data_IF_783238839201
#
_entry.id   IF_783238839201
#
_cell.length_a   1.000
_cell.length_b   1.000
_cell.length_c   1.000
_cell.angle_alpha   90.00
_cell.angle_beta   90.00
_cell.angle_gamma   90.00
#
_symmetry.space_group_name_H-M   'P 1'
#
loop_
_entity.id
_entity.type
_entity.pdbx_description
1 polymer ?
#
# COMPACT_ATOMS: atom_id res chain seq x y z
N UNK A 1 -8.18 -23.69 12.48
CA UNK A 1 -8.77 -23.31 11.09
C UNK A 1 -7.92 -21.96 10.81
N UNK A 2 -8.46 -20.38 11.90
CA UNK A 2 -8.11 -19.47 11.17
C UNK A 2 -6.55 -18.91 10.68
N UNK A 3 -5.52 -19.44 11.26
CA UNK A 3 -4.17 -19.37 10.88
C UNK A 3 -3.66 -19.99 9.94
N UNK A 4 -4.33 -21.01 9.16
CA UNK A 4 -4.00 -21.78 7.95
C UNK A 4 -4.60 -20.64 6.70
N UNK A 5 -5.63 -20.03 7.14
CA UNK A 5 -6.49 -19.04 6.30
C UNK A 5 -5.34 -18.02 5.95
N UNK A 6 -5.27 -17.41 6.88
CA UNK A 6 -3.77 -16.07 6.41
C UNK A 6 -2.50 -16.47 5.92
N UNK A 7 -2.00 -17.69 6.42
CA UNK A 7 -0.94 -18.62 5.79
C UNK A 7 -0.87 -18.61 3.92
N UNK A 8 -2.27 -19.41 4.10
CA UNK A 8 -2.61 -19.91 2.85
C UNK A 8 -3.18 -18.71 1.65
N UNK A 9 -3.81 -17.47 2.30
CA UNK A 9 -3.65 -16.38 1.68
C UNK A 9 -2.48 -15.81 0.98
N UNK A 10 -1.08 -15.75 2.72
CA UNK A 10 0.26 -15.21 2.45
C UNK A 10 0.82 -15.73 0.87
N UNK A 11 0.80 -17.18 1.08
CA UNK A 11 1.23 -18.15 0.09
C UNK A 11 0.71 -18.11 -1.41
N UNK A 12 -0.45 -17.45 -1.37
CA UNK A 12 -1.76 -17.05 -3.06
C UNK A 12 -1.19 -15.77 -3.18
N UNK A 13 -0.89 -14.54 -1.86
CA UNK A 13 -0.22 -13.21 -2.66
C UNK A 13 0.82 -13.42 -3.24
N UNK A 14 1.74 -14.13 -2.93
CA UNK A 14 3.50 -13.91 -2.82
C UNK A 14 3.73 -14.67 -4.39
N UNK A 15 2.67 -16.25 -4.46
CA UNK A 15 3.22 -16.85 -5.84
C UNK A 15 2.07 -16.30 -6.78
N UNK A 16 0.95 -15.91 -6.28
CA UNK A 16 0.48 -14.87 -7.85
C UNK A 16 1.08 -13.48 -8.28
N UNK A 17 1.62 -13.08 -7.27
CA UNK A 17 2.63 -11.97 -7.21
C UNK A 17 3.56 -12.08 -8.38
N UNK A 18 4.54 -13.19 -7.93
CA UNK A 18 5.62 -13.38 -8.87
C UNK A 18 5.36 -13.74 -10.06
N UNK A 19 4.55 -14.89 -10.02
CA UNK A 19 4.01 -15.24 -11.18
C UNK A 19 3.49 -14.11 -12.12
N UNK A 20 2.76 -13.50 -11.96
CA UNK A 20 2.22 -11.90 -12.71
C UNK A 20 3.53 -10.84 -13.25
N UNK A 21 4.67 -10.71 -12.49
CA UNK A 21 5.70 -10.16 -12.62
C UNK A 21 6.48 -11.12 -13.77
N UNK A 22 7.18 -12.39 -13.16
CA UNK A 22 7.26 -13.55 -14.28
C UNK A 22 6.98 -12.96 -15.53
N UNK A 23 5.54 -13.27 -15.90
CA UNK A 23 4.63 -12.81 -17.39
C UNK A 23 4.88 -11.49 -17.36
N UNK A 24 5.00 -10.19 -16.68
CA UNK A 24 5.07 -9.32 -17.48
C UNK A 24 6.41 -8.65 -17.82
N UNK A 25 7.85 -9.29 -16.98
CA UNK A 25 8.71 -9.09 -18.04
C UNK A 25 8.89 -9.90 -19.72
N UNK A 26 8.01 -10.54 -19.98
CA UNK A 26 7.94 -11.15 -21.16
C UNK A 26 6.92 -9.98 -22.40
N UNK A 27 6.22 -9.15 -22.01
CA UNK A 27 5.15 -8.09 -22.19
C UNK A 27 6.08 -6.62 -22.41
N UNK A 28 6.13 -6.35 -23.66
CA UNK A 28 7.31 -4.94 -23.29
C UNK A 28 6.37 -4.26 -22.76
N UNK A 29 5.80 -3.71 -22.19
CA UNK A 29 4.60 -3.13 -21.35
C UNK A 29 4.74 -2.78 -19.77
N UNK A 30 6.20 -3.42 -19.34
CA UNK A 30 6.15 -3.75 -18.32
C UNK A 30 5.51 -3.29 -17.06
N UNK A 31 4.85 -1.85 -17.18
CA UNK A 31 4.35 -1.22 -16.47
C UNK A 31 3.01 -0.87 -16.19
N UNK A 32 2.23 -2.66 -16.02
CA UNK A 32 0.71 -2.78 -15.76
C UNK A 32 0.73 -2.86 -14.39
N UNK A 33 0.99 -1.67 -13.56
CA UNK A 33 1.38 -1.84 -11.85
C UNK A 33 -0.34 -2.02 -11.21
N UNK A 34 -1.53 -1.36 -12.46
CA UNK A 34 -2.93 -1.67 -12.04
C UNK A 34 -2.89 -3.25 -11.73
N UNK A 35 -2.42 -4.19 -12.55
CA UNK A 35 -3.04 -5.62 -12.67
C UNK A 35 -2.18 -5.74 -11.35
N UNK A 36 -1.22 -5.34 -10.86
CA UNK A 36 -0.49 -6.22 -9.47
C UNK A 36 -1.08 -5.78 -8.28
N UNK A 37 -1.43 -4.85 -8.32
CA UNK A 37 -2.51 -4.14 -7.07
C UNK A 37 -4.03 -4.66 -7.38
N UNK A 38 -4.64 -5.56 -7.47
CA UNK A 38 -5.65 -6.37 -7.42
C UNK A 38 -5.19 -7.93 -6.93
N UNK A 39 -3.93 -8.10 -6.82
CA UNK A 39 -3.60 -9.77 -6.78
C UNK A 39 -3.95 -10.22 -5.18
N UNK A 40 -3.83 -8.69 -4.13
CA UNK A 40 -4.03 -9.63 -2.95
C UNK A 40 -5.36 -9.78 -2.80
N UNK A 41 -6.35 -9.05 -3.23
CA UNK A 41 -7.59 -8.86 -3.37
C UNK A 41 -8.34 -10.35 -3.60
N UNK A 42 -7.50 -10.89 -5.43
CA UNK A 42 -7.85 -12.17 -5.65
C UNK A 42 -7.59 -13.25 -4.83
N UNK A 43 -6.45 -13.25 -4.23
CA UNK A 43 -6.13 -13.95 -3.65
C UNK A 43 -6.73 -14.79 -1.87
N UNK A 44 -7.43 -13.26 -1.60
CA UNK A 44 -8.43 -13.48 -0.55
C UNK A 44 -9.13 -13.91 -1.05
N UNK A 45 -10.36 -13.83 -2.00
CA UNK A 45 -11.43 -14.27 -2.64
C UNK A 45 -11.20 -15.90 -3.10
N UNK A 46 -10.17 -16.49 -3.32
CA UNK A 46 -9.64 -17.86 -4.07
C UNK A 46 -9.59 -18.49 -2.43
N UNK A 47 -9.26 -17.79 -1.27
CA UNK A 47 -8.61 -18.64 -0.60
C UNK A 47 -10.25 -19.00 0.13
N UNK A 48 -10.40 -17.22 0.59
CA UNK A 48 -11.71 -17.69 1.77
C UNK A 48 -12.77 -18.27 1.04
N UNK A 49 -13.28 -17.72 -0.06
CA UNK A 49 -14.80 -17.54 -0.98
C UNK A 49 -13.93 -19.34 -1.26
N UNK A 50 -13.50 -20.09 -2.12
CA UNK A 50 -12.79 -21.20 -2.82
C UNK A 50 -13.03 -22.42 -1.93
N UNK A 51 -11.82 -21.98 -1.64
CA UNK A 51 -11.08 -23.05 -0.26
C UNK A 51 -11.60 -23.20 1.00
N UNK A 52 -12.29 -22.28 1.15
CA UNK A 52 -12.27 -22.33 2.63
C UNK A 52 -14.31 -21.83 3.03
N UNK A 53 -14.68 -21.54 1.83
CA UNK A 53 -16.31 -20.99 2.17
C UNK A 53 -16.18 -19.99 3.56
N UNK A 54 -15.44 -19.40 3.46
CA UNK A 54 -15.66 -18.40 4.71
C UNK A 54 -16.03 -16.70 4.01
N UNK A 55 -17.14 -16.13 4.58
CA UNK A 55 -17.59 -14.28 4.89
C UNK A 55 -16.38 -13.96 4.84
N UNK A 56 -16.21 -13.46 3.71
CA UNK A 56 -15.63 -12.30 3.39
C UNK A 56 -15.41 -10.31 3.92
N UNK A 57 -16.99 -10.25 3.89
CA UNK A 57 -16.99 -8.65 3.30
C UNK A 57 -16.90 -8.58 5.29
N UNK A 58 -17.58 -8.98 6.00
CA UNK A 58 -17.47 -8.54 7.13
C UNK A 58 -15.95 -8.15 7.75
N UNK A 59 -15.07 -8.97 7.29
CA UNK A 59 -13.34 -8.66 7.29
C UNK A 59 -12.85 -7.15 6.63
N UNK A 60 -13.75 -6.74 5.75
CA UNK A 60 -13.20 -5.73 4.91
C UNK A 60 -13.08 -4.50 5.82
N UNK A 61 -14.50 -4.16 6.69
CA UNK A 61 -14.12 -2.99 7.75
C UNK A 61 -14.46 -1.78 7.38
N UNK A 62 -15.12 -1.57 6.30
CA UNK A 62 -15.66 -0.47 5.65
C UNK A 62 -16.97 0.28 6.98
N UNK A 63 -16.46 1.21 7.70
CA UNK A 63 -17.48 1.55 8.87
C UNK A 63 -16.86 3.13 7.93
N UNK A 64 -17.99 3.44 8.45
CA UNK A 64 -18.11 5.56 8.21
C UNK A 64 -17.09 6.14 9.24
N UNK A 65 -16.21 6.67 8.54
CA UNK A 65 -15.00 7.17 8.90
C UNK A 65 -15.24 8.55 9.59
N UNK A 66 -14.94 8.87 10.28
CA UNK A 66 -14.80 10.49 11.11
C UNK A 66 -13.96 11.33 10.57
N UNK A 67 -14.68 12.44 10.70
CA UNK A 67 -14.60 13.67 9.38
C UNK A 67 -12.99 13.79 9.41
N UNK A 68 -12.39 14.09 11.11
CA UNK A 68 -11.87 14.62 11.21
C UNK A 68 -10.32 13.80 10.98
N UNK A 69 -10.56 12.18 11.17
CA UNK A 69 -8.97 11.60 10.13
C UNK A 69 -9.21 11.16 8.35
N UNK A 70 -10.21 11.70 8.16
CA UNK A 70 -10.76 11.93 6.69
C UNK A 70 -9.83 12.72 6.57
N UNK A 71 -10.26 14.28 6.87
CA UNK A 71 -8.87 15.77 6.19
C UNK A 71 -7.96 15.37 7.28
N UNK A 72 -7.21 14.40 8.31
CA UNK A 72 -6.06 14.16 8.47
C UNK A 72 -5.59 13.29 7.27
N UNK A 73 -6.11 12.27 6.62
CA UNK A 73 -5.76 11.64 5.15
C UNK A 73 -5.23 12.20 4.21
N UNK A 74 -5.87 13.52 4.39
CA UNK A 74 -5.38 14.57 2.84
C UNK A 74 -4.33 15.12 3.08
N UNK A 75 -4.56 15.83 4.25
CA UNK A 75 -3.52 16.99 4.78
C UNK A 75 -2.23 16.36 5.08
N UNK A 76 -2.32 15.46 5.89
CA UNK A 76 -0.71 14.78 6.12
C UNK A 76 0.25 14.70 5.13
N UNK A 77 -0.63 13.66 4.05
CA UNK A 77 0.67 13.35 2.92
C UNK A 77 0.93 14.58 2.39
N UNK A 78 -0.05 15.70 1.98
CA UNK A 78 -0.05 16.47 1.30
C UNK A 78 1.07 17.31 1.77
N UNK A 79 1.00 17.59 3.47
CA UNK A 79 2.20 18.49 4.26
C UNK A 79 3.88 17.56 3.71
N UNK A 80 3.25 16.64 4.10
CA UNK A 80 4.87 15.97 4.10
C UNK A 80 5.62 15.78 2.88
N UNK A 81 4.57 15.98 1.80
CA UNK A 81 5.18 15.80 0.35
C UNK A 81 5.71 17.21 0.20
N UNK A 82 4.69 18.04 0.62
CA UNK A 82 5.84 19.17 0.35
C UNK A 82 7.03 19.80 1.16
N UNK A 83 6.97 18.94 2.71
CA UNK A 83 8.48 19.26 2.90
C UNK A 83 9.41 18.64 2.72
N UNK A 84 9.22 17.10 2.11
CA UNK A 84 10.49 16.55 1.59
C UNK A 84 10.71 17.18 -0.08
N UNK A 85 10.09 17.61 -0.90
CA UNK A 85 10.17 18.16 -1.62
C UNK A 85 10.96 20.10 -1.66
N UNK A 86 10.52 20.41 -0.43
CA UNK A 86 11.17 21.83 -0.29
C UNK A 86 12.69 21.31 0.18
N UNK A 87 12.83 20.00 1.62
CA UNK A 87 13.80 19.87 1.61
C UNK A 87 14.86 19.28 0.32
N UNK A 88 14.31 18.79 -0.67
CA UNK A 88 15.50 18.50 -1.64
C UNK A 88 15.82 19.50 -2.68
N UNK A 89 14.75 20.58 -2.72
CA UNK A 89 14.72 21.51 -3.44
C UNK A 89 15.90 22.57 -2.95
N UNK A 90 16.24 22.86 -1.58
CA UNK A 90 17.37 23.47 -0.83
C UNK A 90 18.57 23.04 -0.98
N UNK A 91 18.39 21.41 -1.22
CA UNK A 91 19.82 20.78 -0.20
C UNK A 91 20.33 20.00 -1.90
N UNK A 92 19.82 19.62 -2.80
CA UNK A 92 20.45 19.15 -3.77
C UNK A 92 20.33 19.74 -5.08
N UNK A 93 19.38 20.79 -5.57
CA UNK A 93 18.67 21.56 -6.28
C UNK A 93 18.65 20.55 -7.61
N UNK A 94 17.57 19.90 -7.38
CA UNK A 94 16.59 19.21 -8.35
C UNK A 94 15.55 19.54 -8.45
N UNK A 95 14.51 19.86 -9.98
CA UNK A 95 13.37 20.67 -10.04
C UNK A 95 12.31 20.20 -9.02
N UNK A 96 11.73 21.45 -8.44
CA UNK A 96 10.26 20.99 -7.42
C UNK A 96 8.94 20.70 -8.52
N UNK A 97 8.49 19.17 -7.96
CA UNK A 97 7.95 18.60 -8.71
C UNK A 97 6.45 19.72 -8.84
N UNK A 98 6.15 20.44 -8.45
CA UNK A 98 4.86 21.52 -8.46
C UNK A 98 5.41 22.47 -8.85
N UNK A 99 5.84 23.25 -10.24
CA UNK A 99 5.99 24.06 -10.94
C UNK A 99 4.78 25.39 -10.92
N UNK A 100 3.65 24.52 -11.25
CA UNK A 100 2.34 25.24 -11.82
C UNK A 100 1.53 24.91 -10.97
N UNK A 101 0.26 25.85 -10.97
CA UNK A 101 -0.70 25.43 -10.03
C UNK A 101 -1.60 24.63 -10.47
N UNK A 102 -1.51 24.38 -12.04
CA UNK A 102 -2.25 23.36 -12.65
C UNK A 102 -1.75 21.82 -12.48
N UNK A 103 -0.58 22.02 -12.13
CA UNK A 103 0.42 20.54 -12.11
C UNK A 103 -0.54 19.79 -10.55
N UNK A 104 -0.02 20.84 -9.66
CA UNK A 104 -1.19 20.69 -8.27
C UNK A 104 -2.23 20.08 -8.33
N UNK A 105 -3.31 20.62 -8.57
CA UNK A 105 -4.49 20.30 -8.74
C UNK A 105 -4.77 18.90 -9.71
N UNK A 106 -4.44 18.76 -10.80
CA UNK A 106 -4.06 17.60 -11.85
C UNK A 106 -3.55 16.40 -10.37
N UNK A 107 -2.47 16.88 -9.58
CA UNK A 107 -2.07 15.60 -8.75
C UNK A 107 -3.03 15.50 -7.61
N UNK A 108 -3.64 16.43 -7.21
CA UNK A 108 -4.80 16.07 -5.67
C UNK A 108 -5.59 15.41 -6.79
N UNK A 109 -6.25 15.20 -8.18
CA UNK A 109 -7.11 15.36 -8.35
C UNK A 109 -7.26 13.51 -8.86
N UNK A 110 -6.02 13.15 -9.55
CA UNK A 110 -5.83 12.29 -9.44
C UNK A 110 -4.98 11.53 -8.35
N UNK A 111 -5.15 11.41 -7.42
CA UNK A 111 -4.32 11.15 -6.18
C UNK A 111 -5.72 10.65 -5.49
N UNK A 112 -6.47 11.64 -5.25
CA UNK A 112 -8.18 11.32 -4.78
C UNK A 112 -9.18 10.51 -5.65
N UNK A 113 -8.60 10.24 -6.69
CA UNK A 113 -9.32 9.58 -7.42
C UNK A 113 -9.20 8.53 -7.87
N UNK A 114 -7.73 8.11 -8.97
CA UNK A 114 -7.61 6.56 -9.33
C UNK A 114 -6.69 6.13 -8.18
N UNK A 115 -5.54 6.88 -7.73
CA UNK A 115 -4.56 6.28 -7.02
C UNK A 115 -5.32 5.96 -5.72
N UNK A 116 -6.40 6.27 -4.61
CA UNK A 116 -7.33 6.13 -3.84
C UNK A 116 -8.07 5.08 -4.27
N UNK A 117 -8.71 4.74 -5.26
CA UNK A 117 -9.23 3.59 -5.75
C UNK A 117 -8.46 2.27 -6.05
N UNK A 118 -7.28 2.49 -6.28
CA UNK A 118 -6.24 1.29 -6.80
C UNK A 118 -5.43 1.04 -5.42
N UNK A 119 -5.66 2.00 -4.23
CA UNK A 119 -4.89 1.96 -2.85
C UNK A 119 -6.00 1.22 -2.03
N UNK A 120 -7.59 1.09 -2.42
CA UNK A 120 -8.49 0.33 -2.07
C UNK A 120 -8.41 -1.26 -1.99
N UNK A 121 -7.84 -1.63 -3.18
CA UNK A 121 -7.59 -3.08 -3.53
C UNK A 121 -6.81 -3.39 -2.44
N UNK A 122 -5.83 -2.45 -2.41
CA UNK A 122 -4.59 -3.31 -1.26
C UNK A 122 -5.09 -3.26 0.39
N UNK A 123 -5.83 -2.23 0.45
CA UNK A 123 -5.53 -1.76 1.78
C UNK A 123 -7.27 -2.42 2.15
N UNK A 124 -8.04 -3.03 1.42
CA UNK A 124 -9.18 -3.98 1.96
C UNK A 124 -8.65 -5.37 2.53
N UNK A 125 -7.72 -5.35 1.99
CA UNK A 125 -6.85 -6.75 2.38
C UNK A 125 -6.26 -6.81 3.63
N UNK A 126 -5.03 -5.93 3.35
CA UNK A 126 -3.65 -5.45 4.59
C UNK A 126 -4.08 -4.81 5.95
N UNK A 127 -5.29 -3.90 5.74
CA UNK A 127 -5.89 -3.34 6.90
C UNK A 127 -7.28 -3.75 7.12
N UNK A 128 -7.70 -4.26 6.33
CA UNK A 128 -9.08 -4.93 6.69
C UNK A 128 -9.17 -6.15 6.75
N UNK A 129 -8.88 -7.34 5.75
CA UNK A 129 -8.46 -8.89 6.32
C UNK A 129 -7.98 -9.26 7.38
N UNK A 130 -6.51 -8.98 7.06
CA UNK A 130 -5.64 -9.48 7.71
C UNK A 130 -5.38 -8.89 9.13
N UNK A 131 -5.70 -7.42 9.13
CA UNK A 131 -5.82 -6.92 10.63
C UNK A 131 -7.11 -7.44 11.26
N UNK A 132 -7.97 -7.94 11.10
CA UNK A 132 -9.55 -8.60 11.36
C UNK A 132 -8.82 -9.70 12.29
N UNK A 133 -8.14 -10.70 11.44
CA UNK A 133 -7.71 -12.13 11.87
C UNK A 133 -6.38 -12.03 12.68
N UNK A 134 -5.46 -10.98 12.42
CA UNK A 134 -4.04 -10.76 13.52
C UNK A 134 -4.83 -10.17 14.36
N UNK A 135 -6.08 -9.53 14.64
CA UNK A 135 -5.96 -8.86 16.06
C UNK A 135 -7.09 -9.49 17.07
N UNK A 136 -7.27 -10.77 16.66
CA UNK A 136 -8.09 -11.71 17.73
C UNK A 136 -6.84 -12.55 17.82
N UNK A 137 -5.87 -11.90 18.29
CA UNK A 137 -4.78 -13.29 18.52
C UNK A 137 -3.81 -12.47 19.01
N UNK A 138 -3.14 -11.45 18.47
CA UNK A 138 -2.03 -10.61 18.29
C UNK A 138 -2.41 -9.11 19.05
N UNK A 139 -1.58 -8.97 19.54
CA UNK A 139 -1.70 -6.94 19.81
C UNK A 139 -1.51 -6.19 18.83
N UNK A 140 -2.26 -4.82 19.17
CA UNK A 140 -2.00 -3.81 17.52
C UNK A 140 -0.41 -4.00 16.97
N UNK A 141 0.74 -3.61 18.56
CA UNK A 141 1.64 -3.67 17.42
C UNK A 141 2.43 -4.92 17.05
N UNK A 142 2.35 -6.32 17.71
CA UNK A 142 2.43 -7.40 16.68
C UNK A 142 1.78 -7.55 15.26
N UNK A 143 0.08 -7.09 15.67
CA UNK A 143 -0.58 -6.84 14.26
C UNK A 143 0.19 -6.03 13.28
N UNK A 144 0.76 -4.87 13.77
CA UNK A 144 1.37 -3.74 12.56
C UNK A 144 2.51 -4.52 11.92
N UNK A 145 2.73 -4.71 13.24
CA UNK A 145 4.28 -5.61 12.59
C UNK A 145 4.79 -6.39 11.56
N UNK A 146 3.38 -7.40 11.11
CA UNK A 146 2.79 -8.64 10.57
C UNK A 146 2.86 -8.26 9.45
N UNK A 147 2.18 -7.50 9.47
CA UNK A 147 1.27 -6.33 8.29
C UNK A 147 2.44 -5.92 7.52
N UNK A 148 2.94 -5.28 8.48
CA UNK A 148 4.41 -4.28 7.66
C UNK A 148 5.39 -5.01 7.11
N UNK A 149 5.87 -6.16 7.64
CA UNK A 149 6.55 -7.31 7.01
C UNK A 149 5.97 -7.81 6.01
N UNK A 150 4.63 -8.01 6.25
CA UNK A 150 3.95 -9.38 5.11
C UNK A 150 3.68 -8.08 3.93
N UNK A 151 3.18 -6.80 4.30
CA UNK A 151 2.82 -5.69 2.98
C UNK A 151 4.33 -5.23 2.14
N UNK A 152 5.63 -4.91 3.06
CA UNK A 152 7.15 -4.46 2.77
C UNK A 152 7.72 -5.20 1.56
N UNK A 153 8.07 -6.60 2.41
CA UNK A 153 7.95 -8.05 1.46
C UNK A 153 7.41 -8.15 -0.09
N UNK A 154 5.96 -7.69 0.23
CA UNK A 154 5.38 -7.96 -1.06
C UNK A 154 5.57 -7.10 -2.48
N UNK A 155 6.19 -6.17 -2.40
CA UNK A 155 6.76 -5.40 -2.96
C UNK A 155 8.17 -5.40 -3.51
N UNK A 156 8.89 -6.79 -3.14
CA UNK A 156 10.37 -7.04 -3.48
C UNK A 156 10.28 -7.38 -5.08
N UNK A 157 9.32 -7.85 -5.72
CA UNK A 157 9.42 -7.96 -7.31
C UNK A 157 9.46 -6.78 -7.77
N UNK A 158 8.56 -5.79 -7.49
CA UNK A 158 9.18 -4.42 -8.08
C UNK A 158 10.13 -3.62 -7.57
N UNK A 159 10.65 -4.08 -7.00
CA UNK A 159 11.93 -3.13 -6.13
C UNK A 159 13.02 -3.52 -7.00
N UNK A 160 12.97 -5.05 -7.20
CA UNK A 160 14.37 -5.60 -7.93
C UNK A 160 14.14 -5.70 -9.32
N UNK A 161 12.84 -5.66 -10.06
CA UNK A 161 12.88 -5.98 -11.05
C UNK A 161 12.52 -4.20 -12.19
N UNK A 162 12.42 -3.46 -11.40
CA UNK A 162 11.93 -2.03 -12.18
C UNK A 162 12.27 -0.97 -11.44
N UNK A 163 13.49 -0.85 -10.64
CA UNK A 163 13.46 0.62 -9.93
C UNK A 163 15.20 -0.17 -10.29
N UNK A 164 15.75 1.16 -10.95
CA UNK A 164 17.46 1.33 -10.79
C UNK A 164 18.30 1.78 -9.93
N UNK A 165 19.10 1.37 -9.07
CA UNK A 165 19.14 1.47 -7.40
C UNK A 165 21.06 1.91 -8.10
N UNK A 166 21.35 2.48 -7.78
CA UNK A 166 23.18 2.91 -8.56
C UNK A 166 23.73 2.17 -7.69
N UNK A 167 23.43 1.82 -6.14
CA UNK A 167 23.59 0.76 -5.15
C UNK A 167 22.32 -0.42 -4.87
N UNK A 168 22.00 -1.46 -4.90
CA UNK A 168 20.78 -2.08 -5.14
C UNK A 168 20.96 -2.75 -3.33
N UNK A 169 22.28 -3.19 -2.95
CA UNK A 169 22.58 -3.58 -1.93
C UNK A 169 21.65 -2.30 -0.66
N UNK A 170 21.79 -1.35 -0.60
CA UNK A 170 21.64 -0.18 0.42
C UNK A 170 20.36 0.38 -0.71
N UNK A 171 20.25 0.59 -1.56
CA UNK A 171 18.81 1.14 -1.88
C UNK A 171 17.52 0.68 -1.35
N UNK A 172 17.57 -1.34 -2.09
CA UNK A 172 16.11 -2.40 -1.74
C UNK A 172 16.06 -2.01 -0.27
N UNK A 173 17.11 -2.45 0.48
CA UNK A 173 16.76 -2.44 2.08
C UNK A 173 15.83 -1.20 2.36
N UNK A 174 16.79 0.09 2.31
CA UNK A 174 15.89 1.37 2.41
C UNK A 174 14.53 1.18 2.09
N UNK A 175 14.09 0.98 0.65
CA UNK A 175 12.97 1.37 0.02
C UNK A 175 11.86 0.09 1.46
N UNK A 176 12.42 -0.92 1.12
CA UNK A 176 11.42 -1.48 2.14
C UNK A 176 11.47 -1.27 3.38
N UNK A 177 12.50 -0.56 4.04
CA UNK A 177 12.13 -0.26 5.81
C UNK A 177 11.47 1.19 5.42
N UNK A 178 11.12 2.32 4.40
CA UNK A 178 10.58 2.96 4.22
C UNK A 178 9.00 2.70 4.04
N UNK A 179 9.04 1.17 2.92
CA UNK A 179 7.60 1.03 3.66
C UNK A 179 7.13 0.14 4.12
N UNK A 180 7.78 -0.18 5.36
CA UNK A 180 7.43 -1.38 6.57
C UNK A 180 7.42 -0.34 7.49
N UNK A 181 7.90 1.21 7.60
CA UNK A 181 7.56 2.29 8.68
C UNK A 181 6.03 2.85 8.28
N UNK A 182 6.01 2.87 7.00
CA UNK A 182 4.77 3.46 6.72
C UNK A 182 3.24 2.99 7.04
N UNK A 183 3.62 1.15 6.83
CA UNK A 183 2.61 0.24 6.91
C UNK A 183 2.52 0.19 8.55
N UNK A 184 3.49 0.81 9.19
CA UNK A 184 3.11 1.03 10.82
C UNK A 184 1.72 2.46 10.73
N UNK A 185 2.48 3.34 10.40
CA UNK A 185 1.55 4.52 10.43
C UNK A 185 0.19 4.36 10.04
N UNK A 186 0.18 3.82 8.50
CA UNK A 186 -1.63 3.57 7.92
C UNK A 186 -1.65 2.70 9.34
N UNK A 187 -1.56 1.30 9.78
CA UNK A 187 -1.89 0.35 10.63
C UNK A 187 -2.56 1.23 12.44
N UNK A 188 -1.95 2.80 12.55
CA UNK A 188 -2.18 3.13 13.09
C UNK A 188 -3.17 4.66 13.05
N UNK A 189 -3.48 4.70 11.80
CA UNK A 189 -4.79 5.62 11.28
C UNK A 189 -5.50 4.50 11.21
N UNK A 190 -5.59 3.25 11.17
CA UNK A 190 -6.59 1.88 10.88
C UNK A 190 -6.87 1.60 12.16
N UNK A 191 -6.30 1.29 13.39
CA UNK A 191 -6.95 1.42 14.46
C UNK A 191 -7.33 2.54 15.09
N UNK A 192 -7.22 3.85 15.54
CA UNK A 192 -7.84 5.28 15.62
C UNK A 192 -8.87 5.06 14.92
N UNK A 193 -8.79 5.35 13.26
CA UNK A 193 -9.88 5.81 12.87
C UNK A 193 -11.29 4.73 12.61
N UNK A 194 -10.74 3.56 13.13
CA UNK A 194 -11.61 2.40 13.14
C UNK A 194 -11.95 1.88 11.49
N UNK A 195 -11.68 2.98 10.53
CA UNK A 195 -12.31 2.64 9.14
C UNK A 195 -11.31 2.13 8.00
N UNK A 196 -11.03 1.84 6.34
CA UNK A 196 -9.93 1.76 6.17
C UNK A 196 -10.27 2.95 4.92
N UNK A 197 -11.53 3.56 4.87
CA UNK A 197 -11.35 4.69 3.95
C UNK A 197 -10.28 5.83 4.13
N UNK A 198 -9.77 6.28 5.80
CA UNK A 198 -9.10 7.19 5.64
C UNK A 198 -7.48 6.63 5.20
N UNK A 199 -7.24 5.66 5.55
CA UNK A 199 -5.98 5.13 5.17
C UNK A 199 -6.31 4.48 3.48
N UNK A 200 -6.49 4.13 3.21
CA UNK A 200 -6.68 4.40 1.53
C UNK A 200 -6.45 5.91 0.88
N UNK A 201 -7.54 6.89 1.39
CA UNK A 201 -6.80 8.23 1.17
C UNK A 201 -5.71 7.98 1.46
N UNK A 202 -5.16 8.09 2.43
CA UNK A 202 -3.15 8.55 3.42
C UNK A 202 -2.72 7.47 2.40
N UNK A 203 -2.70 6.78 1.68
CA UNK A 203 -2.25 6.21 0.68
C UNK A 203 -1.67 6.93 -0.48
N UNK A 204 -2.12 7.76 -1.15
CA UNK A 204 -1.77 8.59 -1.85
C UNK A 204 -0.42 9.29 -2.92
N UNK A 205 0.50 9.26 -1.73
CA UNK A 205 1.24 9.26 -1.82
C UNK A 205 2.67 8.52 -2.65
N UNK A 206 1.98 6.96 -2.70
CA UNK A 206 3.26 6.22 -3.60
C UNK A 206 3.51 7.13 -4.91
N UNK A 207 2.12 7.22 -5.71
CA UNK A 207 2.49 7.90 -7.20
C UNK A 207 2.96 9.05 -7.18
N UNK A 208 3.71 9.69 -6.19
CA UNK A 208 4.51 10.65 -5.79
C UNK A 208 5.55 10.05 -5.76
N UNK A 209 5.99 9.27 -4.92
CA UNK A 209 7.29 9.03 -4.25
C UNK A 209 7.88 7.72 -5.32
N UNK A 210 7.13 6.94 -6.01
CA UNK A 210 7.45 6.23 -7.02
C UNK A 210 7.80 6.96 -8.38
N UNK A 211 7.37 8.23 -8.36
CA UNK A 211 7.79 8.83 -9.96
C UNK A 211 9.12 9.63 -9.74
N UNK A 212 10.36 9.43 -8.46
CA UNK A 212 11.71 9.94 -8.55
C UNK A 212 12.56 9.07 -8.86
#
# INVERSE_FOLDING_TARGET
MKNYVLLRTMFCIYSLTVLTHYFLTFLEHGRAFFVTMIIPLLSVIIVQKIFTKLPILSTFSFTKPKWSWLLASIFIPFLLGLLVHSYFYLTHHPSFLIITPSQLSMLLLIGLTISTGLALLEVVVWRGNFHVYLRQRYSFWSTATLTGVGWSLWHLPIVVLYKPYMMPAVGIPAYLLLLFVLSIVLSIIREVGQSIVPVAISWNDECLLLRG
#
